data_IF_618155088284
#
_entry.id   IF_618155088284
#
_cell.length_a   1.000
_cell.length_b   1.000
_cell.length_c   1.000
_cell.angle_alpha   90.00
_cell.angle_beta   90.00
_cell.angle_gamma   90.00
#
_symmetry.space_group_name_H-M   'P 1'
#
loop_
_entity.id
_entity.type
_entity.pdbx_description
1 polymer ?
#
# COMPACT_ATOMS: atom_id res chain seq x y z
N UNK A 1 -4.16 34.10 24.56
CA UNK A 1 -4.31 32.98 24.76
C UNK A 1 -2.95 32.50 24.05
N UNK A 2 -1.86 32.01 24.57
CA UNK A 2 -0.39 31.56 24.35
C UNK A 2 -0.96 30.26 23.32
N UNK A 3 -0.54 29.79 22.22
CA UNK A 3 -0.20 28.66 21.41
C UNK A 3 0.78 28.16 21.85
N UNK A 4 0.73 27.65 23.07
CA UNK A 4 1.31 25.74 23.80
C UNK A 4 1.92 25.53 22.16
N UNK A 5 2.76 25.47 21.23
CA UNK A 5 3.63 25.02 20.73
C UNK A 5 3.88 23.41 21.33
N UNK A 6 2.81 22.73 21.10
CA UNK A 6 3.07 21.31 21.32
C UNK A 6 4.67 20.95 20.86
N UNK A 7 5.68 20.81 21.76
CA UNK A 7 6.96 20.37 21.33
C UNK A 7 6.77 18.87 21.07
N UNK A 8 6.53 18.67 19.65
CA UNK A 8 6.47 17.23 19.51
C UNK A 8 8.04 16.46 19.76
N UNK A 9 7.44 15.30 20.47
CA UNK A 9 8.57 14.25 21.35
C UNK A 9 9.18 13.71 19.69
N UNK A 10 10.30 13.76 19.33
CA UNK A 10 11.17 13.15 18.47
C UNK A 10 11.44 11.51 18.79
N UNK A 11 10.32 11.21 20.08
CA UNK A 11 10.19 9.94 20.40
C UNK A 11 9.39 9.03 19.66
N UNK A 12 8.49 9.76 19.07
CA UNK A 12 6.87 9.33 18.40
C UNK A 12 7.80 8.36 16.79
N UNK A 13 7.80 9.45 15.90
CA UNK A 13 9.05 9.06 15.12
C UNK A 13 9.94 7.80 15.32
N UNK A 14 11.00 7.68 16.60
CA UNK A 14 11.58 6.64 16.59
C UNK A 14 11.24 5.29 16.99
N UNK A 15 9.87 5.53 17.25
CA UNK A 15 9.23 4.35 18.06
C UNK A 15 8.46 3.13 16.51
N UNK A 16 8.03 3.83 15.45
CA UNK A 16 7.32 3.32 14.39
C UNK A 16 8.22 2.59 13.34
N UNK A 17 9.74 3.11 13.57
CA UNK A 17 10.81 2.44 12.54
C UNK A 17 11.22 1.03 13.22
N UNK A 18 11.74 0.42 14.54
CA UNK A 18 11.48 -0.39 14.96
C UNK A 18 9.96 -1.31 14.56
N UNK A 19 9.23 -0.76 14.80
CA UNK A 19 7.90 -1.54 14.28
C UNK A 19 7.69 -2.36 13.25
N UNK A 20 8.28 -1.31 12.16
CA UNK A 20 8.10 -1.70 11.15
C UNK A 20 9.16 -2.56 10.25
N UNK A 21 10.68 -3.17 11.44
CA UNK A 21 11.97 -3.90 10.83
C UNK A 21 11.04 -5.19 11.93
N UNK A 22 10.37 -5.24 12.58
CA UNK A 22 9.76 -6.24 13.80
C UNK A 22 9.14 -6.73 12.74
N UNK A 23 7.87 -6.32 12.58
CA UNK A 23 6.52 -6.99 11.46
C UNK A 23 7.54 -7.09 10.37
N UNK A 24 8.61 -6.27 9.35
CA UNK A 24 9.04 -7.13 8.34
C UNK A 24 9.80 -8.63 8.43
N UNK A 25 10.43 -8.32 9.75
CA UNK A 25 11.32 -9.66 10.70
C UNK A 25 10.28 -11.08 10.26
N UNK A 26 9.47 -10.29 10.67
CA UNK A 26 8.01 -11.69 11.54
C UNK A 26 7.25 -12.18 10.35
N UNK A 27 7.30 -11.27 9.43
CA UNK A 27 6.78 -11.23 8.17
C UNK A 27 7.74 -12.78 7.12
N UNK A 28 8.85 -12.01 6.89
CA UNK A 28 10.63 -12.88 6.39
C UNK A 28 9.94 -14.33 7.31
N UNK A 29 9.98 -14.53 8.77
CA UNK A 29 10.06 -15.51 9.20
C UNK A 29 8.67 -16.58 8.79
N UNK A 30 7.57 -16.03 8.81
CA UNK A 30 6.42 -16.60 8.60
C UNK A 30 6.14 -17.11 6.84
N UNK A 31 7.22 -16.85 6.29
CA UNK A 31 7.06 -16.78 4.46
C UNK A 31 7.49 -17.42 4.21
N UNK A 32 9.47 -16.72 3.96
CA UNK A 32 10.39 -16.87 3.37
C UNK A 32 11.10 -18.20 3.92
N UNK A 33 11.13 -18.22 5.46
CA UNK A 33 12.08 -18.72 6.24
C UNK A 33 10.65 -20.26 6.40
N UNK A 34 9.72 -20.04 6.69
CA UNK A 34 9.16 -21.20 6.65
C UNK A 34 8.72 -22.09 5.29
N UNK A 35 8.55 -21.41 4.28
CA UNK A 35 9.14 -22.44 2.78
C UNK A 35 10.10 -23.25 3.16
N UNK A 36 11.46 -22.20 3.38
CA UNK A 36 12.89 -23.36 3.15
C UNK A 36 12.48 -24.48 3.97
N UNK A 37 12.27 -24.21 5.51
CA UNK A 37 12.30 -25.26 6.27
C UNK A 37 11.16 -26.09 6.07
N UNK A 38 10.23 -26.35 5.28
CA UNK A 38 8.89 -27.17 5.56
C UNK A 38 9.23 -27.74 3.92
N UNK A 39 10.82 -27.16 2.93
CA UNK A 39 10.35 -27.78 1.89
C UNK A 39 9.13 -27.42 0.91
N UNK A 40 8.10 -26.19 0.92
CA UNK A 40 7.27 -26.21 0.30
C UNK A 40 7.85 -25.10 -0.54
N UNK A 41 7.60 -25.63 -1.67
CA UNK A 41 7.65 -24.60 -3.06
C UNK A 41 6.14 -23.69 -3.32
N UNK A 42 5.60 -22.26 -3.11
CA UNK A 42 5.03 -21.55 -3.22
C UNK A 42 4.18 -21.86 -4.41
N UNK A 43 3.01 -21.82 -4.72
CA UNK A 43 2.64 -21.40 -6.38
C UNK A 43 2.60 -19.80 -6.60
N UNK A 44 2.94 -19.68 -8.02
CA UNK A 44 2.75 -18.87 -8.63
C UNK A 44 1.66 -17.24 -7.82
N UNK A 45 0.60 -17.68 -7.35
CA UNK A 45 -0.46 -17.17 -7.00
C UNK A 45 0.22 -17.02 -5.59
N UNK A 46 0.23 -18.01 -4.82
CA UNK A 46 0.57 -17.39 -3.36
C UNK A 46 1.90 -16.32 -3.36
N UNK A 47 2.86 -16.70 -3.92
CA UNK A 47 4.28 -15.80 -4.25
C UNK A 47 3.87 -14.48 -5.13
N UNK A 48 2.55 -14.55 -5.51
CA UNK A 48 2.25 -12.98 -5.87
C UNK A 48 1.29 -12.36 -4.87
N UNK A 49 0.37 -12.85 -3.87
CA UNK A 49 -0.28 -12.64 -3.26
C UNK A 49 1.20 -11.68 -2.08
N UNK A 50 2.38 -13.05 -1.35
CA UNK A 50 3.10 -12.12 -0.68
C UNK A 50 4.13 -11.26 -1.38
N UNK A 51 4.14 -11.40 -2.59
CA UNK A 51 5.26 -10.14 -3.08
C UNK A 51 3.86 -8.60 -2.92
N UNK A 52 2.69 -8.99 -3.38
CA UNK A 52 1.95 -7.52 -3.18
C UNK A 52 1.65 -6.81 -1.52
N UNK A 53 1.88 -8.35 -0.76
CA UNK A 53 2.07 -7.52 0.83
C UNK A 53 3.33 -7.39 1.27
N UNK A 54 4.46 -7.56 0.64
CA UNK A 54 5.55 -6.65 1.06
C UNK A 54 5.61 -5.30 0.12
N UNK A 55 5.32 -5.25 -0.68
CA UNK A 55 5.00 -4.20 -1.68
C UNK A 55 3.96 -3.37 -1.24
N UNK A 56 3.25 -3.47 -0.72
CA UNK A 56 2.35 -2.92 0.20
C UNK A 56 3.06 -2.10 1.63
N UNK A 57 3.54 -3.16 2.24
CA UNK A 57 4.31 -2.57 3.25
C UNK A 57 5.42 -2.02 3.33
N UNK A 58 6.15 -1.65 2.08
CA UNK A 58 7.45 -0.75 2.19
C UNK A 58 7.33 0.71 1.72
N UNK A 59 6.18 0.53 0.71
CA UNK A 59 5.54 1.63 0.22
C UNK A 59 4.49 2.43 1.22
N UNK A 60 3.99 1.55 2.03
CA UNK A 60 3.56 2.08 3.37
C UNK A 60 4.76 2.84 3.93
N UNK A 61 5.67 2.18 4.33
CA UNK A 61 7.17 2.97 5.39
C UNK A 61 7.49 3.86 4.47
N UNK A 62 8.31 4.01 3.56
CA UNK A 62 8.08 4.88 2.78
C UNK A 62 7.45 5.96 2.88
N UNK A 63 5.76 5.83 2.33
CA UNK A 63 5.13 6.48 2.57
C UNK A 63 5.20 7.34 3.92
N UNK A 64 4.97 7.07 4.82
CA UNK A 64 5.56 7.38 6.02
C UNK A 64 6.25 8.04 6.54
N UNK A 65 7.66 8.03 6.70
CA UNK A 65 8.76 8.83 6.89
C UNK A 65 8.54 10.27 6.09
N UNK A 66 8.30 10.14 4.88
CA UNK A 66 8.19 11.32 3.67
C UNK A 66 7.40 11.58 4.27
N UNK A 67 6.14 11.31 4.95
CA UNK A 67 4.60 12.13 5.54
C UNK A 67 4.93 12.67 6.65
N UNK A 68 6.20 12.54 7.47
CA UNK A 68 6.42 12.91 8.60
C UNK A 68 7.60 13.39 8.87
N UNK A 69 8.37 13.42 7.89
CA UNK A 69 9.66 14.63 7.26
C UNK A 69 8.89 15.98 6.94
N UNK A 70 7.89 16.07 5.93
CA UNK A 70 7.47 16.80 5.54
C UNK A 70 6.21 17.63 6.47
N UNK A 71 5.57 16.76 7.03
CA UNK A 71 4.39 17.08 8.15
C UNK A 71 4.23 16.12 9.22
N UNK A 72 5.24 16.62 10.31
CA UNK A 72 5.29 15.52 11.41
C UNK A 72 3.82 15.67 12.60
N UNK A 73 3.46 14.47 13.01
CA UNK A 73 2.21 14.23 13.79
C UNK A 73 1.93 15.00 14.69
N UNK A 74 0.43 15.25 14.53
CA UNK A 74 0.10 16.82 15.42
C UNK A 74 -1.00 15.84 16.65
N UNK A 75 -1.01 14.87 15.74
CA UNK A 75 -2.73 13.83 16.68
C UNK A 75 -2.15 12.17 16.67
N UNK A 76 -2.49 12.26 18.12
CA UNK A 76 -2.80 11.02 18.74
C UNK A 76 -3.50 9.84 18.12
N UNK A 77 -4.57 10.30 17.42
CA UNK A 77 -4.85 9.39 15.86
C UNK A 77 -4.31 8.94 15.23
N UNK A 78 -3.87 9.70 14.60
CA UNK A 78 -2.93 9.51 13.20
C UNK A 78 -1.96 8.37 13.71
N UNK A 79 -1.55 8.52 14.94
CA UNK A 79 -0.07 7.63 15.35
C UNK A 79 -0.83 6.53 15.56
N UNK A 80 -2.05 6.36 16.48
CA UNK A 80 -2.92 5.00 16.62
C UNK A 80 -3.20 4.64 15.02
N UNK A 81 -3.46 4.99 14.32
CA UNK A 81 -4.28 4.45 13.27
C UNK A 81 -2.57 4.02 12.38
N UNK A 82 -1.73 4.55 12.75
CA UNK A 82 -0.37 3.82 11.90
C UNK A 82 0.14 2.76 12.78
N UNK A 83 -0.49 2.38 14.20
CA UNK A 83 0.24 1.14 15.21
C UNK A 83 -0.88 0.02 14.81
N UNK A 84 -2.03 0.08 14.35
CA UNK A 84 -3.18 -0.87 14.02
C UNK A 84 -2.63 -1.33 12.33
N UNK A 85 -2.27 -0.23 11.46
CA UNK A 85 -1.90 -0.55 10.33
C UNK A 85 -0.82 -1.62 9.86
N UNK A 86 0.11 -1.46 10.82
CA UNK A 86 1.39 -2.19 10.76
C UNK A 86 0.72 -4.23 10.87
N UNK A 87 0.46 -4.56 11.98
CA UNK A 87 -0.09 -5.73 12.48
C UNK A 87 -1.18 -6.14 10.95
N UNK A 88 -2.02 -5.11 10.41
CA UNK A 88 -2.95 -5.50 9.04
C UNK A 88 -2.01 -5.64 7.87
N UNK A 89 -0.76 -4.97 7.63
CA UNK A 89 -0.01 -5.19 6.76
C UNK A 89 0.57 -6.56 6.84
N UNK A 90 1.04 -7.18 7.77
CA UNK A 90 1.66 -8.55 8.62
C UNK A 90 0.32 -9.78 7.97
N UNK A 91 -0.49 -9.26 8.64
CA UNK A 91 -1.85 -10.21 8.25
C UNK A 91 -2.03 -10.76 6.92
N UNK A 92 -2.04 -9.48 6.13
CA UNK A 92 -1.87 -9.55 4.76
C UNK A 92 -0.99 -10.73 3.96
N UNK A 93 0.31 -10.56 4.53
CA UNK A 93 1.26 -11.75 4.38
C UNK A 93 1.20 -12.75 4.49
N UNK A 94 0.55 -12.84 5.94
CA UNK A 94 1.02 -14.35 6.45
C UNK A 94 -0.54 -15.10 5.98
N UNK A 95 -1.59 -14.73 5.47
CA UNK A 95 -2.93 -14.99 4.86
C UNK A 95 -2.70 -15.69 3.95
N UNK A 96 -1.51 -15.70 2.90
CA UNK A 96 -0.70 -16.02 1.73
C UNK A 96 -1.83 -17.60 1.09
N UNK A 97 -1.59 -18.22 2.45
CA UNK A 97 -2.30 -19.77 2.27
C UNK A 97 -3.73 -20.26 2.95
N UNK A 98 -4.26 -19.01 2.91
CA UNK A 98 -6.04 -18.94 2.98
C UNK A 98 -6.79 -18.68 1.71
N UNK A 99 -7.89 -18.86 2.21
CA UNK A 99 -8.80 -18.36 0.83
C UNK A 99 -8.35 -17.18 0.54
N UNK A 100 -8.42 -16.63 -0.79
CA UNK A 100 -7.95 -15.05 -0.94
C UNK A 100 -8.95 -14.26 -0.56
N UNK A 101 -10.29 -14.73 -0.48
CA UNK A 101 -11.24 -13.45 -0.19
C UNK A 101 -11.15 -12.99 1.69
N UNK A 102 -10.33 -13.67 2.29
CA UNK A 102 -10.28 -13.20 3.60
C UNK A 102 -8.34 -12.03 3.57
N UNK A 103 -7.79 -12.04 2.45
CA UNK A 103 -6.26 -11.24 2.41
C UNK A 103 -7.50 -10.15 2.01
N UNK A 104 -7.92 -9.93 0.50
CA UNK A 104 -8.67 -9.19 -0.05
C UNK A 104 -9.52 -8.40 1.35
N UNK A 105 -10.17 -9.02 2.49
CA UNK A 105 -10.69 -8.74 3.20
C UNK A 105 -9.47 -7.33 4.11
N UNK A 106 -9.04 -8.33 4.35
CA UNK A 106 -7.41 -7.15 4.94
C UNK A 106 -7.34 -6.06 4.00
N UNK A 107 -7.26 -6.37 3.29
CA UNK A 107 -6.88 -5.31 2.01
C UNK A 107 -7.98 -4.17 1.77
N UNK A 108 -8.86 -4.79 1.87
CA UNK A 108 -10.31 -3.51 2.21
C UNK A 108 -10.02 -2.72 3.69
N UNK A 109 -9.70 -3.69 4.92
CA UNK A 109 -9.55 -3.04 6.34
C UNK A 109 -8.51 -1.83 5.60
N UNK A 110 -7.19 -2.51 5.32
CA UNK A 110 -6.45 -1.40 5.30
C UNK A 110 -6.28 -0.39 4.50
N UNK A 111 -7.20 -0.13 3.07
CA UNK A 111 -7.42 1.40 2.27
C UNK A 111 -8.31 2.01 3.15
N UNK A 112 -9.60 1.35 4.03
CA UNK A 112 -10.55 2.33 4.87
C UNK A 112 -9.51 2.98 6.06
N UNK A 113 -8.58 2.00 6.59
CA UNK A 113 -8.05 2.71 7.67
C UNK A 113 -6.69 3.62 7.01
N UNK A 114 -6.61 3.09 5.97
CA UNK A 114 -5.64 4.48 5.24
C UNK A 114 -6.48 5.66 5.07
N UNK A 115 -7.63 5.90 4.61
CA UNK A 115 -8.84 7.15 4.13
C UNK A 115 -8.85 7.72 5.52
N UNK A 116 -9.10 6.67 6.69
CA UNK A 116 -9.16 7.48 7.67
C UNK A 116 -8.11 7.97 8.44
N UNK A 117 -7.00 7.72 8.27
CA UNK A 117 -5.24 8.71 8.43
C UNK A 117 -5.50 9.80 7.61
N UNK A 118 -5.96 9.72 6.06
CA UNK A 118 -5.79 11.03 5.21
C UNK A 118 -6.39 11.73 5.82
N UNK A 119 -8.06 11.43 6.32
CA UNK A 119 -9.11 12.69 6.76
C UNK A 119 -8.14 13.38 8.30
N UNK A 120 -7.63 12.31 9.05
CA UNK A 120 -7.38 12.70 10.41
C UNK A 120 -6.20 13.70 10.06
N UNK A 121 -4.89 14.26 8.88
CA UNK A 121 -4.12 14.51 8.10
C UNK A 121 -5.11 15.92 7.87
N UNK A 122 -5.91 16.07 7.30
CA UNK A 122 -6.44 16.95 6.65
C UNK A 122 -7.14 17.66 7.62
N UNK A 123 -7.62 17.24 9.05
CA UNK A 123 -8.38 18.01 9.67
C UNK A 123 -7.31 18.79 11.06
N UNK A 124 -6.40 17.82 10.86
CA UNK A 124 -5.03 18.30 11.63
C UNK A 124 -4.38 19.61 11.23
N UNK A 125 -4.14 19.94 10.03
CA UNK A 125 -3.76 20.67 9.14
C UNK A 125 -4.50 21.70 8.41
N UNK A 126 -6.12 21.95 8.63
CA UNK A 126 -6.98 22.49 8.31
C UNK A 126 -7.13 23.00 6.76
N UNK A 127 -6.66 21.76 6.01
CA UNK A 127 -6.37 22.25 4.52
C UNK A 127 -7.82 21.83 3.81
N UNK A 128 -8.78 23.07 3.52
CA UNK A 128 -9.78 23.14 2.61
C UNK A 128 -9.88 21.91 1.90
N UNK A 129 -10.11 20.43 1.74
CA UNK A 129 -10.37 19.45 0.99
C UNK A 129 -11.95 18.78 1.36
N UNK A 130 -12.54 18.47 0.60
CA UNK A 130 -13.84 17.52 0.78
C UNK A 130 -13.31 16.26 1.03
N UNK A 131 -13.83 15.31 2.44
CA UNK A 131 -13.53 14.19 2.53
C UNK A 131 -14.32 13.31 1.98
N UNK A 132 -14.94 13.39 0.86
CA UNK A 132 -15.72 12.87 0.39
C UNK A 132 -15.12 12.13 -1.22
N UNK A 133 -14.37 13.55 -1.28
CA UNK A 133 -12.83 13.06 -2.85
C UNK A 133 -12.02 12.86 -2.34
N UNK A 134 -11.41 12.14 -1.19
CA UNK A 134 -10.66 11.30 -0.40
C UNK A 134 -10.87 10.15 -0.41
N UNK A 135 -12.35 10.06 0.21
CA UNK A 135 -12.74 8.23 0.48
C UNK A 135 -13.11 7.83 -0.88
N UNK A 136 -13.73 8.60 -2.01
CA UNK A 136 -13.82 8.62 -3.16
C UNK A 136 -12.93 8.45 -4.38
N UNK A 137 -11.24 8.75 -3.89
CA UNK A 137 -10.84 8.49 -4.51
C UNK A 137 -10.53 6.84 -5.68
N UNK A 138 -9.96 7.16 -6.89
CA UNK A 138 -11.11 5.95 -7.92
C UNK A 138 -10.25 4.22 -7.21
N UNK A 139 -9.15 4.33 -7.47
CA UNK A 139 -8.41 3.35 -6.46
C UNK A 139 -8.57 2.50 -5.18
N UNK A 140 -9.14 3.43 -4.24
CA UNK A 140 -10.03 2.89 -3.27
C UNK A 140 -11.03 2.26 -3.77
N UNK A 141 -11.82 2.89 -4.38
CA UNK A 141 -13.24 1.96 -4.53
C UNK A 141 -13.10 0.79 -5.85
N UNK A 142 -11.65 0.66 -6.21
CA UNK A 142 -11.32 -0.60 -7.20
C UNK A 142 -11.46 -2.07 -5.99
N UNK A 143 -10.49 -1.31 -4.93
CA UNK A 143 -10.10 -2.02 -4.35
C UNK A 143 -11.85 -2.66 -3.41
N UNK A 144 -12.57 -2.12 -3.12
CA UNK A 144 -13.83 -2.03 -2.42
C UNK A 144 -14.64 -3.09 -3.36
N UNK A 145 -14.91 -2.93 -4.89
CA UNK A 145 -15.34 -3.61 -5.57
C UNK A 145 -14.73 -4.98 -5.94
N UNK A 146 -13.64 -4.80 -5.40
CA UNK A 146 -12.88 -6.09 -6.03
C UNK A 146 -13.20 -7.33 -4.74
N UNK A 147 -12.92 -6.71 -3.42
CA UNK A 147 -13.70 -7.08 -2.41
C UNK A 147 -15.32 -7.29 -2.43
N UNK A 148 -15.79 -6.55 -2.66
CA UNK A 148 -17.46 -7.09 -2.59
C UNK A 148 -17.68 -7.99 -4.09
N UNK A 149 -17.09 -7.97 -5.15
CA UNK A 149 -16.71 -8.94 -6.12
C UNK A 149 -16.89 -10.24 -5.70
N UNK A 150 -15.95 -10.85 -4.98
CA UNK A 150 -15.43 -11.86 -4.11
C UNK A 150 -16.87 -12.69 -3.49
N UNK A 151 -17.05 -11.16 -2.50
CA UNK A 151 -18.06 -11.67 -1.63
C UNK A 151 -18.98 -12.03 -1.99
N UNK A 152 -19.96 -11.46 -3.13
CA UNK A 152 -21.08 -12.29 -3.88
C UNK A 152 -21.01 -13.46 -4.85
N UNK A 153 -19.96 -13.60 -5.19
CA UNK A 153 -19.75 -14.71 -6.07
C UNK A 153 -19.73 -15.76 -4.99
N UNK A 154 -19.11 -15.78 -3.73
CA UNK A 154 -19.07 -16.80 -2.92
C UNK A 154 -20.35 -17.24 -2.57
N UNK A 155 -20.85 -16.34 -2.10
CA UNK A 155 -22.61 -16.20 -1.52
C UNK A 155 -23.29 -16.64 -2.94
N UNK A 156 -23.05 -15.91 -4.09
CA UNK A 156 -23.80 -16.67 -5.61
C UNK A 156 -23.30 -18.27 -5.58
N UNK A 157 -22.33 -19.02 -5.43
CA UNK A 157 -22.15 -19.89 -5.36
C UNK A 157 -22.88 -21.09 -4.64
N UNK A 158 -23.07 -20.44 -3.31
CA UNK A 158 -23.84 -21.20 -2.25
C UNK A 158 -25.54 -21.38 -2.83
N UNK A 159 -26.02 -19.84 -3.26
CA UNK A 159 -27.26 -20.09 -3.24
C UNK A 159 -28.11 -20.08 -4.78
N UNK A 160 -27.26 -20.10 -6.41
CA UNK A 160 -27.45 -20.43 -7.18
C UNK A 160 -26.73 -21.12 -7.81
N UNK A 161 -25.77 -21.66 -7.29
CA UNK A 161 -25.16 -22.94 -7.95
C UNK A 161 -24.02 -22.13 -9.36
N UNK A 162 -24.29 -21.11 -9.73
CA UNK A 162 -23.41 -20.63 -10.40
C UNK A 162 -22.36 -20.79 -10.70
N UNK A 163 -21.29 -21.29 -11.57
CA UNK A 163 -20.30 -21.05 -11.62
C UNK A 163 -19.42 -20.12 -12.46
N UNK A 164 -19.01 -19.38 -11.69
CA UNK A 164 -17.95 -18.81 -12.18
C UNK A 164 -16.64 -19.11 -11.72
N UNK A 165 -15.50 -19.02 -12.62
CA UNK A 165 -14.32 -19.61 -12.15
C UNK A 165 -13.82 -18.47 -11.48
N UNK A 166 -13.72 -18.73 -9.84
CA UNK A 166 -12.39 -18.57 -8.70
C UNK A 166 -11.59 -18.15 -9.19
N UNK A 167 -10.87 -19.06 -9.87
CA UNK A 167 -9.26 -18.49 -9.81
C UNK A 167 -9.16 -17.33 -11.30
N UNK A 168 -9.76 -17.23 -11.99
CA UNK A 168 -9.60 -16.03 -12.96
C UNK A 168 -10.13 -14.99 -12.24
N UNK A 169 -11.06 -15.16 -10.96
CA UNK A 169 -11.80 -14.14 -10.26
C UNK A 169 -10.65 -13.34 -9.48
N UNK A 170 -10.29 -14.51 -8.45
CA UNK A 170 -9.15 -14.23 -7.32
C UNK A 170 -7.58 -13.38 -8.28
N UNK A 171 -7.18 -13.97 -9.64
CA UNK A 171 -6.54 -13.32 -10.09
C UNK A 171 -6.84 -11.89 -10.77
N UNK A 172 -8.05 -11.77 -10.75
CA UNK A 172 -8.26 -10.42 -11.09
C UNK A 172 -8.22 -9.43 -10.39
N UNK A 173 -8.69 -9.92 -8.98
CA UNK A 173 -8.90 -8.70 -8.30
C UNK A 173 -7.51 -8.54 -7.37
N UNK A 174 -6.65 -9.61 -7.53
CA UNK A 174 -5.06 -9.50 -6.79
C UNK A 174 -5.03 -8.33 -7.51
N UNK A 175 -4.76 -8.60 -8.83
CA UNK A 175 -4.12 -7.34 -10.23
C UNK A 175 -4.92 -6.07 -9.91
N UNK A 176 -6.28 -5.73 -9.94
CA UNK A 176 -6.55 -4.66 -9.06
C UNK A 176 -6.31 -4.41 -7.75
N UNK A 177 -5.75 -4.72 -6.88
CA UNK A 177 -5.29 -4.64 -5.49
C UNK A 177 -4.25 -3.96 -5.83
N UNK A 178 -3.04 -4.91 -6.64
CA UNK A 178 -1.66 -4.75 -6.85
C UNK A 178 -1.65 -2.95 -7.58
N UNK A 179 -2.86 -3.22 -8.81
CA UNK A 179 -2.27 -1.78 -9.18
C UNK A 179 -3.47 -0.45 -8.39
N UNK A 180 -3.78 -0.64 -7.76
CA UNK A 180 -4.39 0.39 -6.99
C UNK A 180 -3.52 0.77 -6.20
N UNK A 181 -2.84 -0.25 -5.36
CA UNK A 181 -1.29 0.14 -4.37
C UNK A 181 -0.65 0.79 -5.06
N UNK A 182 -0.27 0.43 -6.29
CA UNK A 182 1.00 0.78 -7.38
C UNK A 182 0.47 2.73 -7.22
N UNK A 183 -0.64 2.28 -7.84
CA UNK A 183 -0.68 3.68 -8.12
C UNK A 183 -1.12 4.93 -7.60
N UNK A 184 -2.01 4.51 -5.73
CA UNK A 184 -2.50 5.49 -4.83
C UNK A 184 -1.01 5.95 -4.11
N UNK A 185 0.25 4.79 -4.06
CA UNK A 185 1.55 5.19 -3.36
C UNK A 185 2.74 5.86 -4.66
N UNK A 186 2.48 5.80 -5.52
CA UNK A 186 3.36 5.94 -6.55
C UNK A 186 2.85 7.78 -6.57
N UNK A 187 1.44 7.78 -7.28
CA UNK A 187 0.73 9.35 -7.32
C UNK A 187 1.31 10.83 -6.16
N UNK A 188 1.31 10.00 -4.83
CA UNK A 188 1.43 10.26 -3.75
C UNK A 188 2.82 10.78 -3.82
N UNK A 189 3.81 11.03 -4.49
CA UNK A 189 5.16 11.65 -4.49
C UNK A 189 4.67 13.12 -4.57
N UNK A 190 5.26 13.93 -3.55
CA UNK A 190 5.07 15.35 -3.54
C UNK A 190 5.28 15.86 -4.18
N UNK A 191 4.30 17.07 -5.18
CA UNK A 191 5.24 17.59 -6.61
C UNK A 191 3.65 17.20 -7.23
N UNK A 192 2.67 18.52 -6.52
CA UNK A 192 1.69 19.15 -7.69
C UNK A 192 2.49 20.11 -8.41
N UNK A 193 3.01 19.22 -9.96
CA UNK A 193 2.86 19.91 -10.89
C UNK A 193 2.77 18.90 -11.96
N UNK A 194 1.51 19.31 -12.98
CA UNK A 194 1.38 18.39 -13.76
C UNK A 194 2.72 17.62 -14.92
N UNK A 195 3.73 17.75 -14.66
CA UNK A 195 5.23 17.54 -15.17
C UNK A 195 5.67 16.36 -14.52
N UNK A 196 5.29 15.80 -13.39
CA UNK A 196 5.79 14.71 -12.63
C UNK A 196 5.85 13.36 -13.10
N UNK A 197 4.58 12.87 -13.55
CA UNK A 197 4.51 11.41 -14.22
C UNK A 197 5.23 11.18 -15.36
N UNK A 198 5.44 12.43 -16.09
CA UNK A 198 6.59 12.30 -17.36
C UNK A 198 8.03 12.16 -16.97
N UNK A 199 8.43 12.70 -15.89
CA UNK A 199 9.78 12.72 -14.78
C UNK A 199 10.04 11.25 -14.70
N UNK A 200 8.71 10.80 -13.27
CA UNK A 200 8.51 8.99 -12.74
C UNK A 200 8.88 8.52 -14.09
N UNK A 201 8.14 8.33 -15.43
CA UNK A 201 8.40 7.78 -16.42
C UNK A 201 9.82 7.46 -16.99
N UNK A 202 10.16 8.81 -16.85
CA UNK A 202 12.02 9.13 -17.38
C UNK A 202 12.45 8.45 -16.83
N UNK A 203 12.53 8.07 -15.35
CA UNK A 203 13.59 8.18 -14.08
C UNK A 203 13.50 6.10 -14.42
N UNK A 204 12.39 5.78 -14.19
CA UNK A 204 12.23 4.58 -14.85
C UNK A 204 12.31 3.61 -16.01
N UNK A 205 11.97 4.45 -17.00
CA UNK A 205 12.53 3.98 -18.34
C UNK A 205 14.41 4.05 -18.53
N UNK A 206 15.00 4.84 -17.61
CA UNK A 206 16.18 5.26 -17.62
C UNK A 206 16.99 3.70 -16.71
N UNK A 207 15.92 3.35 -15.49
CA UNK A 207 16.31 2.59 -14.55
C UNK A 207 16.30 1.04 -15.86
N UNK A 208 15.31 0.95 -16.61
CA UNK A 208 15.70 -0.41 -16.93
C UNK A 208 16.04 -0.41 -18.43
N UNK A 209 15.81 0.57 -19.37
CA UNK A 209 16.39 0.62 -20.56
C UNK A 209 18.07 1.03 -20.62
N UNK A 210 18.20 1.99 -19.61
CA UNK A 210 19.64 2.13 -19.81
C UNK A 210 19.88 3.77 -20.65
N UNK A 211 20.52 4.68 -19.66
CA UNK A 211 20.60 5.73 -20.91
C UNK A 211 21.67 5.46 -21.99
N UNK A 212 20.67 5.70 -22.92
CA UNK A 212 21.35 5.97 -24.41
C UNK A 212 21.39 7.40 -24.32
N UNK A 213 22.53 7.60 -23.62
CA UNK A 213 23.52 8.90 -23.81
C UNK A 213 23.55 9.35 -25.43
N UNK A 214 23.16 9.87 -26.47
CA UNK A 214 23.21 10.05 -27.85
C UNK A 214 24.42 11.38 -27.16
N UNK A 215 25.95 10.92 -26.91
CA UNK A 215 26.87 11.88 -26.96
C UNK A 215 27.01 12.03 -28.51
N UNK A 216 25.96 13.37 -28.92
CA UNK A 216 26.66 14.23 -29.50
C UNK A 216 28.21 14.68 -29.84
N UNK A 217 29.15 13.87 -30.36
CA UNK A 217 29.89 14.67 -30.91
C UNK A 217 29.50 15.89 -31.71
N UNK A 218 30.50 17.02 -30.75
CA UNK A 218 30.61 18.58 -31.54
C UNK A 218 32.00 18.39 -31.51
N UNK A 219 32.93 17.57 -32.97
CA UNK A 219 34.43 18.12 -33.01
C UNK A 219 33.43 18.99 -34.66
N UNK A 220 33.87 19.94 -35.00
CA UNK A 220 34.98 20.93 -34.50
C UNK A 220 36.14 20.66 -35.84
N UNK A 221 35.76 20.99 -37.11
CA UNK A 221 36.61 21.40 -37.93
C UNK A 221 35.98 21.99 -39.54
#
# INVERSE_FOLDING_TARGET
MTNDVKQFDASTGQFIDPMFAVVIATAVNETFVAWVKLGKIPSLFELSVVSVGYVNLLLSWFGYHKSIISRPIQGGLRFFITVILLPLYMVSIILYNQDFKYVAGVYFVIFFMWTIWEICKHVEYKMNYSPLKLHMRSFNLLVYIAFLALVVNNVAMIYFSTYFDIETLNAVALFVIFISIIILRVSKSPGDGEGKLDKIRKEVKSLFFGSGEVRGESEGS
#
